data_IF_429757048765
#
_entry.id   IF_429757048765
#
_cell.length_a   1.000
_cell.length_b   1.000
_cell.length_c   1.000
_cell.angle_alpha   90.00
_cell.angle_beta   90.00
_cell.angle_gamma   90.00
#
_symmetry.space_group_name_H-M   'P 1'
#
loop_
_entity.id
_entity.type
_entity.pdbx_description
1 polymer ?
#
# COMPACT_ATOMS: atom_id res chain seq x y z
N UNK A 1 16.94 -28.06 -13.34
CA UNK A 1 17.44 -27.56 -12.49
C UNK A 1 16.62 -26.22 -12.02
N UNK A 2 16.19 -26.39 -10.57
CA UNK A 2 15.82 -25.39 -9.59
C UNK A 2 15.82 -24.07 -9.91
N UNK A 3 16.17 -22.88 -10.51
CA UNK A 3 16.95 -21.83 -10.91
C UNK A 3 16.06 -21.05 -9.97
N UNK A 4 16.59 -19.93 -8.95
CA UNK A 4 16.69 -18.98 -8.58
C UNK A 4 16.26 -18.74 -7.33
N UNK A 5 16.22 -19.30 -6.34
CA UNK A 5 15.39 -18.92 -4.96
C UNK A 5 16.55 -17.68 -4.16
N UNK A 6 16.08 -16.99 -4.41
CA UNK A 6 16.60 -15.95 -3.29
C UNK A 6 16.02 -16.21 -1.64
N UNK A 7 16.04 -17.04 -1.30
CA UNK A 7 15.64 -17.19 0.32
C UNK A 7 16.55 -16.65 1.16
N UNK A 8 16.11 -15.55 1.57
CA UNK A 8 15.98 -14.70 3.14
C UNK A 8 15.05 -15.11 3.94
N UNK A 9 15.49 -16.06 5.01
CA UNK A 9 14.71 -16.05 5.80
C UNK A 9 13.33 -16.10 6.18
N UNK A 10 12.11 -17.19 5.79
CA UNK A 10 11.01 -17.18 6.17
C UNK A 10 10.00 -17.34 5.13
N UNK A 11 10.62 -16.85 4.44
CA UNK A 11 9.11 -17.10 2.93
C UNK A 11 9.67 -17.71 1.61
N UNK A 12 9.20 -19.23 1.64
CA UNK A 12 9.89 -20.22 0.04
C UNK A 12 8.42 -19.85 -0.70
N UNK A 13 7.48 -19.03 -0.76
CA UNK A 13 7.02 -18.56 -1.21
C UNK A 13 6.66 -16.72 -1.88
N UNK A 14 6.89 -16.66 -3.83
CA UNK A 14 7.12 -15.59 -3.92
C UNK A 14 6.46 -14.44 -3.64
N UNK A 15 5.45 -14.34 -2.56
CA UNK A 15 4.53 -13.29 -2.08
C UNK A 15 5.42 -12.34 -0.64
N UNK A 16 5.38 -11.45 -1.08
CA UNK A 16 5.86 -10.53 0.41
C UNK A 16 4.95 -9.70 0.83
N UNK A 17 4.88 -8.88 1.94
CA UNK A 17 3.60 -8.33 2.57
C UNK A 17 3.97 -6.87 2.25
N UNK A 18 2.63 -6.18 2.40
CA UNK A 18 2.56 -4.81 2.09
C UNK A 18 3.10 -4.02 3.23
N UNK A 19 4.37 -3.51 3.68
CA UNK A 19 4.94 -3.55 4.65
C UNK A 19 5.50 -2.16 4.57
N UNK A 20 5.85 -1.57 3.17
CA UNK A 20 6.31 -0.01 3.02
C UNK A 20 7.62 -0.23 3.04
N UNK A 21 8.24 -1.16 2.70
CA UNK A 21 9.44 -1.96 2.80
C UNK A 21 10.40 -1.62 1.81
N UNK A 22 11.32 -0.84 1.61
CA UNK A 22 12.56 -0.58 0.16
C UNK A 22 13.19 -1.72 -0.14
N UNK A 23 12.84 -2.26 -1.53
CA UNK A 23 13.24 -3.78 -1.77
C UNK A 23 14.36 -3.06 -3.53
N UNK A 24 15.43 -4.26 -3.45
CA UNK A 24 16.29 -3.93 -4.84
C UNK A 24 15.79 -4.54 -5.72
N UNK A 25 16.04 -3.17 -6.74
CA UNK A 25 15.48 -3.95 -8.35
C UNK A 25 16.13 -4.75 -8.78
N UNK A 26 17.27 -5.31 -8.59
CA UNK A 26 18.29 -6.31 -8.93
C UNK A 26 17.48 -7.60 -8.54
N UNK A 27 17.27 -7.94 -7.30
CA UNK A 27 16.35 -8.70 -6.66
C UNK A 27 15.04 -9.11 -7.22
N UNK A 28 14.54 -7.93 -7.45
CA UNK A 28 12.60 -8.36 -7.59
C UNK A 28 12.45 -6.98 -8.83
N UNK A 29 12.99 -7.61 -9.94
CA UNK A 29 12.73 -7.21 -11.68
C UNK A 29 11.62 -7.28 -11.85
N UNK A 30 10.97 -8.56 -11.82
CA UNK A 30 9.34 -8.35 -12.29
C UNK A 30 8.24 -8.11 -11.43
N UNK A 31 8.63 -7.71 -10.23
CA UNK A 31 7.82 -7.17 -9.28
C UNK A 31 7.83 -5.72 -9.37
N UNK A 32 9.23 -5.19 -9.76
CA UNK A 32 9.48 -3.84 -10.24
C UNK A 32 9.02 -3.34 -11.46
N UNK A 33 8.52 -4.20 -12.66
CA UNK A 33 8.44 -3.74 -14.04
C UNK A 33 6.57 -3.60 -13.91
N UNK A 34 6.06 -4.04 -12.51
CA UNK A 34 4.17 -4.13 -12.31
C UNK A 34 4.13 -2.89 -11.54
N UNK A 35 5.21 -2.76 -10.28
CA UNK A 35 4.09 -1.48 -9.64
C UNK A 35 5.02 -0.27 -9.75
N UNK A 36 6.59 -0.41 -10.01
CA UNK A 36 7.53 0.50 -10.59
C UNK A 36 7.86 1.64 -9.24
N UNK A 37 8.30 2.41 -9.43
CA UNK A 37 8.06 3.63 -8.05
C UNK A 37 7.50 4.18 -7.96
N UNK A 38 6.03 3.76 -7.90
CA UNK A 38 4.53 4.45 -7.61
C UNK A 38 4.58 4.72 -6.37
N UNK A 39 5.53 3.80 -5.15
CA UNK A 39 5.53 4.16 -3.62
C UNK A 39 6.51 4.83 -3.21
N UNK A 40 7.56 5.18 -4.05
CA UNK A 40 8.77 5.99 -4.18
C UNK A 40 9.83 5.19 -4.59
N UNK A 41 11.08 5.75 -4.19
CA UNK A 41 12.02 4.44 -4.33
C UNK A 41 13.33 5.56 -4.84
N UNK A 42 15.07 4.77 -4.73
CA UNK A 42 15.75 5.66 -5.29
C UNK A 42 15.90 4.89 -7.01
N UNK A 43 15.86 6.26 -7.90
CA UNK A 43 16.70 5.17 -9.27
C UNK A 43 17.89 5.64 -9.54
N UNK A 44 18.58 4.42 -9.47
CA UNK A 44 19.71 3.94 -10.09
C UNK A 44 19.64 2.79 -11.18
N UNK A 45 20.50 2.86 -12.12
CA UNK A 45 20.29 2.14 -13.33
C UNK A 45 21.29 0.54 -13.07
N UNK A 46 20.10 0.00 -12.80
CA UNK A 46 20.19 -1.58 -12.28
C UNK A 46 20.61 -1.97 -10.97
N UNK A 47 21.10 -0.73 -10.19
CA UNK A 47 21.26 -0.65 -8.29
C UNK A 47 20.09 -0.02 -7.43
N UNK A 48 19.36 0.58 -8.23
CA UNK A 48 18.03 1.31 -8.06
C UNK A 48 17.55 0.53 -6.50
N UNK A 49 16.86 0.90 -5.72
CA UNK A 49 15.59 0.72 -5.01
C UNK A 49 14.22 0.79 -5.69
N UNK A 50 13.26 0.07 -4.87
CA UNK A 50 11.79 0.64 -5.14
C UNK A 50 10.57 0.52 -3.73
N UNK A 51 9.95 0.50 -3.45
CA UNK A 51 9.42 0.92 -2.27
C UNK A 51 8.00 0.02 -2.23
N UNK A 52 7.78 -1.00 -1.61
CA UNK A 52 6.49 -1.96 -2.03
C UNK A 52 5.27 -0.56 -0.90
N UNK A 53 4.06 -0.88 -1.28
CA UNK A 53 2.93 -0.11 -0.76
C UNK A 53 2.86 -0.52 0.65
N UNK A 54 2.28 0.79 1.61
CA UNK A 54 2.33 0.10 3.08
C UNK A 54 0.56 -0.16 3.25
N UNK A 55 -0.04 -0.89 2.89
CA UNK A 55 -1.42 -1.26 3.38
C UNK A 55 -1.75 -1.58 5.32
N UNK A 56 -0.92 -1.62 5.60
CA UNK A 56 -1.40 -1.56 7.22
C UNK A 56 -2.23 -0.68 7.85
N UNK A 57 -2.95 -1.30 8.71
CA UNK A 57 -4.21 -0.57 8.91
C UNK A 57 -4.71 0.45 8.01
N UNK A 58 -5.06 0.10 6.82
CA UNK A 58 -5.82 0.33 5.43
C UNK A 58 -6.69 -0.34 4.84
N UNK A 59 -7.86 0.33 4.23
CA UNK A 59 -8.81 -0.48 4.18
C UNK A 59 -8.73 -0.21 2.17
N UNK A 60 -8.70 -1.24 1.16
CA UNK A 60 -8.87 -1.18 -0.08
C UNK A 60 -9.96 -0.93 -0.64
N UNK A 61 -10.20 0.47 -1.24
CA UNK A 61 -11.26 0.58 -1.90
C UNK A 61 -10.82 0.99 -3.39
N UNK A 62 -11.90 0.70 -4.26
CA UNK A 62 -11.75 0.96 -5.49
C UNK A 62 -11.59 2.01 -6.22
N UNK A 63 -10.15 2.44 -7.26
CA UNK A 63 -9.93 3.52 -7.73
C UNK A 63 -11.12 3.83 -8.58
N UNK A 64 -11.30 5.06 -8.50
CA UNK A 64 -12.32 6.15 -9.60
C UNK A 64 -11.79 6.75 -10.27
N UNK A 65 -11.73 7.02 -11.48
CA UNK A 65 -11.20 8.27 -12.00
C UNK A 65 -11.46 9.61 -11.30
N UNK A 66 -12.24 9.96 -10.50
CA UNK A 66 -12.30 11.03 -10.17
C UNK A 66 -12.22 11.44 -8.48
N UNK A 67 -11.12 10.09 -8.00
CA UNK A 67 -10.24 10.79 -7.36
C UNK A 67 -8.47 9.90 -7.14
N UNK A 68 -7.74 10.50 -7.05
CA UNK A 68 -6.60 10.39 -7.08
C UNK A 68 -5.58 9.47 -5.88
N UNK A 69 -4.99 8.49 -6.20
CA UNK A 69 -4.76 7.27 -5.30
C UNK A 69 -3.81 8.13 -4.07
N UNK A 70 -4.32 8.06 -2.96
CA UNK A 70 -3.63 8.90 -1.26
C UNK A 70 -4.39 9.96 -0.97
N UNK A 71 -5.65 10.20 -1.89
CA UNK A 71 -6.26 11.37 -0.92
C UNK A 71 -7.38 10.77 0.32
N UNK A 72 -6.92 11.16 1.14
CA UNK A 72 -8.00 11.42 2.72
C UNK A 72 -9.02 11.20 2.37
N UNK A 73 -10.09 10.32 2.13
CA UNK A 73 -11.33 10.95 2.36
C UNK A 73 -11.84 10.85 3.78
N UNK A 74 -12.32 11.89 4.77
CA UNK A 74 -12.24 12.80 5.58
C UNK A 74 -12.04 11.48 7.10
N UNK A 75 -11.00 11.86 7.79
CA UNK A 75 -10.84 11.51 9.01
C UNK A 75 -12.45 11.73 9.83
N UNK A 76 -12.95 11.17 10.17
CA UNK A 76 -14.62 11.22 10.69
C UNK A 76 -13.93 10.57 12.07
N UNK A 77 -13.37 11.19 13.11
CA UNK A 77 -13.27 10.67 14.19
C UNK A 77 -15.11 10.07 15.00
N UNK A 78 -15.17 8.93 14.78
CA UNK A 78 -16.54 8.65 15.18
C UNK A 78 -16.47 8.16 16.36
N UNK A 79 -17.00 9.00 16.88
CA UNK A 79 -17.25 9.07 18.87
C UNK A 79 -18.51 8.23 18.77
N UNK A 80 -18.54 7.10 19.52
CA UNK A 80 -19.97 6.38 19.18
C UNK A 80 -20.77 7.04 20.10
N UNK A 81 -20.42 7.64 21.22
CA UNK A 81 -21.09 8.72 22.45
C UNK A 81 -21.67 9.77 21.72
N UNK A 82 -21.39 10.42 21.04
CA UNK A 82 -23.04 11.23 20.71
C UNK A 82 -23.94 11.45 19.84
N UNK A 83 -24.83 10.49 20.20
CA UNK A 83 -26.23 10.22 20.08
C UNK A 83 -26.55 11.19 19.38
N UNK A 84 -26.71 12.17 18.25
CA UNK A 84 -27.03 13.12 17.87
C UNK A 84 -28.59 13.12 17.55
N UNK A 85 -29.52 13.48 18.46
CA UNK A 85 -30.56 13.40 18.36
C UNK A 85 -31.39 14.55 17.40
N UNK A 86 -31.64 14.47 16.24
CA UNK A 86 -32.08 15.93 15.94
C UNK A 86 -33.69 16.35 16.95
N UNK A 87 -32.87 17.67 16.61
CA UNK A 87 -33.82 18.61 17.67
C UNK A 87 -35.42 18.67 16.55
N UNK A 88 -36.80 17.72 16.80
CA UNK A 88 -37.52 17.97 16.00
C UNK A 88 -38.50 19.28 16.65
N UNK A 89 -38.69 20.46 16.54
CA UNK A 89 -39.53 21.47 16.85
C UNK A 89 -41.06 20.82 17.25
N UNK A 90 -41.32 21.44 18.42
CA UNK A 90 -42.97 20.99 18.91
C UNK A 90 -43.90 22.12 17.83
N UNK A 91 -44.60 21.66 16.81
CA UNK A 91 -45.62 22.33 16.59
C UNK A 91 -46.94 21.90 17.33
#
# INVERSE_FOLDING_TARGET
MPGNAKATNGSVIGWRLCDGSSLAKADFSDLFAVIGNANGGKASKGQGTFNISDLRARLLRGASARKTAGTVLSSTTYNPFQVQVPYMPDD
#
